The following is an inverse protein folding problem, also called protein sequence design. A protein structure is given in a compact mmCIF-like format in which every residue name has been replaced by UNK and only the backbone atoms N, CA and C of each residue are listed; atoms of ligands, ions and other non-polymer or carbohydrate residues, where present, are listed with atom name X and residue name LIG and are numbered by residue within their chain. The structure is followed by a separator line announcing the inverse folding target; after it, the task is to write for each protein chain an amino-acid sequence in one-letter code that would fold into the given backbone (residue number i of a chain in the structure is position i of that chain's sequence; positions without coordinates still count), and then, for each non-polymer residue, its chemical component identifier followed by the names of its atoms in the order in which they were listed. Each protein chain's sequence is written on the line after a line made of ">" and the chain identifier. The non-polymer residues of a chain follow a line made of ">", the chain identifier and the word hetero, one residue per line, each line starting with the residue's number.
data_IF_602219135499
#
_entry.id   IF_602219135499
#
_cell.length_a   1.000
_cell.length_b   1.000
_cell.length_c   1.000
_cell.angle_alpha   90.00
_cell.angle_beta   90.00
_cell.angle_gamma   90.00
#
_symmetry.space_group_name_H-M   'P 1'
#
loop_
_entity.id
_entity.type
_entity.pdbx_description
1 polymer ?
#
# COMPACT_ATOMS: atom_id res chain seq x y z
N UNK A 1 2.48 24.63 -0.87
CA UNK A 1 3.30 23.80 -0.78
C UNK A 1 2.88 22.46 -0.08
N UNK A 2 2.44 21.07 -0.59
CA UNK A 2 2.07 19.58 0.33
C UNK A 2 3.08 19.27 0.82
N UNK A 3 2.75 18.97 1.86
CA UNK A 3 3.69 18.07 3.44
C UNK A 3 3.83 16.61 2.30
N UNK A 4 5.31 16.35 2.57
CA UNK A 4 5.47 14.88 2.09
C UNK A 4 5.00 13.93 2.83
N UNK A 5 5.22 12.58 2.47
CA UNK A 5 4.34 11.75 2.83
C UNK A 5 4.92 11.22 4.67
N UNK A 6 6.43 11.62 4.50
CA UNK A 6 7.25 11.58 5.77
C UNK A 6 6.77 12.46 6.30
N UNK A 7 6.89 13.82 6.38
CA UNK A 7 5.97 14.86 7.04
C UNK A 7 4.78 14.62 7.75
N UNK A 8 4.12 14.02 7.10
CA UNK A 8 2.59 13.97 7.45
C UNK A 8 2.98 12.39 8.74
N UNK A 9 3.56 11.70 8.25
CA UNK A 9 3.74 11.07 8.99
C UNK A 9 4.05 11.04 10.35
N UNK A 10 5.07 12.21 10.12
CA UNK A 10 6.01 12.62 11.50
C UNK A 10 4.85 13.84 12.35
N UNK A 11 4.04 14.22 11.68
CA UNK A 11 2.95 15.15 12.59
C UNK A 11 1.93 14.31 12.94
N UNK A 12 1.60 13.54 12.38
CA UNK A 12 0.47 12.29 12.78
C UNK A 12 0.58 11.29 13.87
N UNK A 13 1.97 11.72 14.12
CA UNK A 13 2.59 10.17 15.09
C UNK A 13 2.66 8.94 14.93
N UNK A 14 2.94 8.81 13.48
CA UNK A 14 2.65 7.21 12.58
C UNK A 14 3.88 6.41 13.09
N UNK A 15 4.63 6.25 13.98
CA UNK A 15 5.55 5.77 14.13
C UNK A 15 5.11 4.36 14.19
N UNK A 16 5.85 2.98 14.08
CA UNK A 16 5.85 2.04 14.80
C UNK A 16 5.76 2.11 16.09
N UNK A 17 5.07 1.80 17.39
CA UNK A 17 5.52 1.21 18.73
C UNK A 17 5.01 0.06 19.12
N UNK A 18 5.90 -1.21 18.46
CA UNK A 18 4.98 -2.50 19.29
C UNK A 18 4.80 -2.54 20.51
N UNK A 19 5.15 -1.93 21.23
CA UNK A 19 4.86 -1.95 22.69
C UNK A 19 3.45 -1.26 23.17
N UNK A 20 2.95 -0.46 22.31
CA UNK A 20 1.41 0.24 22.28
C UNK A 20 0.83 -0.63 21.39
N UNK A 21 0.85 -1.43 20.11
CA UNK A 21 0.74 -2.04 19.14
C UNK A 21 -0.20 -0.70 18.10
N UNK A 22 0.83 -0.06 17.95
CA UNK A 22 0.30 1.11 17.29
C UNK A 22 1.39 1.54 16.16
N UNK A 23 1.03 2.48 14.94
CA UNK A 23 1.68 2.72 14.26
C UNK A 23 2.08 1.97 12.98
N UNK A 24 3.25 2.84 11.77
CA UNK A 24 3.46 2.14 10.63
C UNK A 24 4.81 1.97 10.59
N UNK A 25 5.78 0.57 9.89
CA UNK A 25 7.62 0.97 9.84
C UNK A 25 7.58 1.63 8.81
N UNK A 26 6.72 2.09 7.69
CA UNK A 26 7.23 2.33 6.51
C UNK A 26 8.17 3.93 7.11
N UNK A 27 8.07 4.46 7.93
CA UNK A 27 9.43 5.44 8.49
C UNK A 27 10.49 5.22 9.06
N UNK A 28 10.79 3.82 9.67
CA UNK A 28 11.51 2.97 10.52
C UNK A 28 12.26 2.06 10.40
N UNK A 29 11.78 0.88 10.11
CA UNK A 29 12.52 0.13 9.22
C UNK A 29 12.32 -0.49 7.82
N UNK A 30 11.63 0.48 7.19
CA UNK A 30 10.98 0.35 5.52
C UNK A 30 11.51 2.21 5.67
N UNK A 31 12.47 2.37 4.81
CA UNK A 31 12.46 3.85 4.29
C UNK A 31 11.80 4.12 3.04
N UNK A 32 10.67 3.71 3.02
CA UNK A 32 9.81 3.89 1.36
C UNK A 32 9.04 5.25 1.37
N UNK A 33 8.71 6.10 2.34
CA UNK A 33 8.78 7.47 2.06
C UNK A 33 8.83 7.86 0.71
N UNK A 34 10.38 8.39 0.97
CA UNK A 34 11.37 8.62 -0.10
C UNK A 34 11.20 8.57 -1.51
N UNK A 35 10.94 6.77 -1.56
CA UNK A 35 10.03 6.46 -3.02
C UNK A 35 9.00 6.82 -3.92
N UNK A 36 7.91 6.96 -2.15
CA UNK A 36 6.52 6.66 -2.47
C UNK A 36 5.95 8.49 -3.04
N UNK A 37 6.92 9.53 -2.51
CA UNK A 37 6.55 10.76 -2.76
C UNK A 37 6.70 11.41 -4.46
N UNK A 38 7.63 10.95 -4.94
CA UNK A 38 8.19 11.04 -6.31
C UNK A 38 7.12 10.36 -7.06
N UNK A 39 6.72 8.64 -6.73
CA UNK A 39 5.63 7.98 -7.41
C UNK A 39 4.46 8.46 -7.20
N UNK A 40 4.43 8.82 -6.43
CA UNK A 40 2.37 9.45 -6.21
C UNK A 40 1.79 11.34 -6.18
N UNK A 41 2.91 11.55 -6.23
CA UNK A 41 3.04 12.78 -6.56
C UNK A 41 1.99 13.18 -7.67
N UNK A 42 1.91 12.79 -8.63
CA UNK A 42 0.90 13.14 -10.02
C UNK A 42 -0.21 12.78 -9.05
N UNK A 43 -0.94 12.18 -8.02
CA UNK A 43 -2.28 12.50 -8.02
C UNK A 43 -2.33 13.32 -6.47
N UNK A 44 -1.38 14.21 -6.17
CA UNK A 44 -1.49 15.07 -4.54
C UNK A 44 -2.91 15.60 -4.69
N UNK A 45 -3.00 16.31 -5.57
CA UNK A 45 -4.06 17.44 -5.47
C UNK A 45 -5.46 17.06 -6.85
N UNK A 46 -5.23 15.35 -6.85
CA UNK A 46 -6.65 15.01 -8.27
C UNK A 46 -7.55 13.81 -7.60
N UNK A 47 -8.65 14.12 -7.73
CA UNK A 47 -8.97 12.28 -7.52
C UNK A 47 -8.56 11.46 -7.23
N UNK A 48 -8.03 10.16 -7.03
CA UNK A 48 -7.31 8.89 -7.10
C UNK A 48 -7.91 8.06 -5.75
N UNK A 49 -8.54 7.06 -6.80
CA UNK A 49 -8.86 5.52 -5.91
C UNK A 49 -7.67 4.84 -5.56
N UNK A 50 -7.85 4.92 -4.22
CA UNK A 50 -6.37 3.67 -3.75
C UNK A 50 -6.76 2.58 -3.23
N UNK A 51 -6.33 1.69 -3.47
CA UNK A 51 -6.59 0.20 -2.47
C UNK A 51 -5.04 0.16 -1.81
N UNK A 52 -5.34 0.07 -0.58
CA UNK A 52 -4.46 -0.49 0.36
C UNK A 52 -4.19 -2.71 0.46
N UNK A 53 -3.66 -2.87 0.89
CA UNK A 53 -4.31 -4.48 1.02
C UNK A 53 -3.10 -4.62 2.58
N UNK A 54 -3.73 -4.84 3.84
CA UNK A 54 -2.86 -4.74 4.72
C UNK A 54 -2.95 -3.52 5.54
N UNK A 55 -4.09 -3.79 6.42
CA UNK A 55 -4.49 -2.34 7.60
C UNK A 55 -3.36 -2.37 8.42
N UNK A 56 -3.49 -3.84 9.10
CA UNK A 56 -2.52 -3.66 10.52
C UNK A 56 -2.89 -2.50 11.67
N UNK A 57 -2.30 -2.10 12.02
CA UNK A 57 -2.73 -0.97 13.05
C UNK A 57 -3.40 0.28 12.51
N UNK A 58 -3.48 0.40 11.35
CA UNK A 58 -4.62 1.56 10.70
C UNK A 58 -3.57 2.82 10.34
N UNK A 59 -2.32 3.10 10.71
CA UNK A 59 -1.49 4.50 10.33
C UNK A 59 -1.28 4.80 9.70
N UNK A 60 -0.68 3.70 8.58
CA UNK A 60 -0.62 3.97 6.93
C UNK A 60 -2.09 4.68 6.33
N UNK A 61 -3.47 4.02 6.50
CA UNK A 61 -4.87 4.28 6.43
C UNK A 61 -4.27 5.98 6.35
N UNK A 62 -4.34 6.37 7.78
CA UNK A 62 -4.14 7.99 8.28
C UNK A 62 -3.25 8.67 7.26
N UNK A 63 -1.89 8.17 6.99
CA UNK A 63 -1.06 8.60 5.91
C UNK A 63 -1.56 8.82 5.01
N UNK A 64 -2.76 7.90 4.34
CA UNK A 64 -2.76 7.98 2.77
C UNK A 64 -3.82 8.96 2.91
N UNK A 65 -4.63 8.89 3.80
CA UNK A 65 -6.30 9.83 3.94
C UNK A 65 -5.64 11.39 3.96
N UNK A 66 -4.63 11.92 4.63
CA UNK A 66 -4.09 12.89 4.58
C UNK A 66 -3.33 13.50 3.42
N UNK A 67 -2.14 12.26 3.16
CA UNK A 67 -1.63 12.27 1.87
C UNK A 67 -2.50 12.87 0.14
N UNK A 68 -3.48 12.05 0.21
CA UNK A 68 -4.63 12.24 -0.90
C UNK A 68 -5.89 12.72 -0.25
N UNK A 69 -6.02 13.79 -0.24
CA UNK A 69 -7.47 15.01 -0.17
C UNK A 69 -8.52 15.05 -0.81
N UNK A 70 -8.16 14.70 -2.25
CA UNK A 70 -9.33 13.65 -2.55
C UNK A 70 -9.31 12.84 -3.20
N UNK A 71 -9.07 12.01 -2.42
CA UNK A 71 -8.65 10.19 -2.34
C UNK A 71 -9.92 9.47 -2.61
N UNK A 72 -10.67 8.10 -3.06
CA UNK A 72 -11.32 7.47 -2.25
C UNK A 72 -10.66 6.13 -1.51
N UNK A 73 -10.37 5.78 -0.52
CA UNK A 73 -9.37 4.93 -0.04
C UNK A 73 -10.41 3.82 0.84
N UNK A 74 -9.72 3.18 0.02
CA UNK A 74 -9.96 1.70 0.53
C UNK A 74 -8.98 0.83 1.15
N UNK A 75 -9.13 0.52 2.25
CA UNK A 75 -8.15 -0.64 2.57
C UNK A 75 -8.88 -1.88 3.10
N UNK A 76 -8.14 -2.93 2.94
CA UNK A 76 -8.56 -4.71 2.89
C UNK A 76 -7.41 -4.91 4.74
N UNK A 77 -8.30 -5.67 5.23
CA UNK A 77 -7.36 -6.54 6.34
C UNK A 77 -8.50 -7.75 6.43
N UNK A 78 -7.33 -9.02 6.46
CA UNK A 78 -8.38 -10.16 7.06
C UNK A 78 -8.69 -10.11 8.83
N UNK A 79 -8.05 -9.50 9.25
CA UNK A 79 -8.34 -9.14 10.84
C UNK A 79 -8.96 -8.06 11.08
N UNK A 80 -10.37 -8.13 12.37
CA UNK A 80 -10.81 -6.84 12.52
C UNK A 80 -10.00 -6.61 14.04
N UNK A 81 -8.73 -6.18 13.58
CA UNK A 81 -7.73 -5.71 14.74
C UNK A 81 -8.41 -4.48 15.34
N UNK A 82 -8.44 -4.34 16.91
CA UNK A 82 -9.34 -3.39 17.56
C UNK A 82 -7.69 -2.42 17.82
N UNK A 83 -6.98 -2.11 17.05
CA UNK A 83 -6.28 -0.59 16.49
C UNK A 83 -6.99 -0.35 15.63
N UNK A 84 -7.38 -0.46 15.01
CA UNK A 84 -8.29 0.19 13.51
C UNK A 84 -9.62 1.10 14.45
N UNK A 85 -9.64 0.84 15.60
CA UNK A 85 -10.41 1.68 16.40
C UNK A 85 -9.79 3.17 16.07
N UNK A 86 -8.60 3.40 16.49
CA UNK A 86 -7.70 4.43 16.69
C UNK A 86 -7.73 5.19 15.51
N UNK A 87 -8.19 4.99 14.46
CA UNK A 87 -8.30 5.97 13.16
C UNK A 87 -9.48 6.42 13.42
N UNK A 88 -10.29 5.98 14.10
CA UNK A 88 -11.74 6.80 14.04
C UNK A 88 -11.41 8.52 14.35
N UNK A 89 -11.96 9.26 13.78
CA UNK A 89 -11.90 10.71 14.02
C UNK A 89 -10.45 10.87 13.37
N UNK A 90 -9.55 10.54 12.80
CA UNK A 90 -8.22 11.07 11.93
C UNK A 90 -8.50 10.69 10.77
N UNK A 91 -9.57 10.58 10.24
CA UNK A 91 -9.67 9.95 8.43
C UNK A 91 -11.23 10.66 8.52
N UNK A 92 -11.26 11.05 7.31
CA UNK A 92 -12.77 11.25 6.49
C UNK A 92 -13.16 10.24 6.50
N UNK A 93 -14.54 9.91 6.98
CA UNK A 93 -15.49 8.21 6.56
C UNK A 93 -15.67 8.43 5.70
N UNK A 94 -16.25 9.84 4.88
CA UNK A 94 -16.99 9.67 3.47
C UNK A 94 -16.04 8.72 2.32
N UNK A 95 -15.04 9.18 2.53
CA UNK A 95 -13.89 8.95 1.57
C UNK A 95 -12.82 7.69 1.63
N UNK A 96 -12.69 7.70 3.05
CA UNK A 96 -11.36 6.48 3.67
C UNK A 96 -12.92 5.44 4.36
N UNK A 97 -12.68 3.92 4.00
CA UNK A 97 -13.33 2.79 5.13
C UNK A 97 -12.23 1.61 4.62
N UNK A 98 -12.27 0.65 5.83
CA UNK A 98 -11.56 -0.17 5.85
C UNK A 98 -12.62 -1.39 6.11
N UNK A 99 -12.37 -2.80 4.94
CA UNK A 99 -13.43 -3.55 4.74
C UNK A 99 -12.44 -4.69 5.62
N UNK A 100 -13.16 -6.04 6.21
CA UNK A 100 -12.63 -6.75 6.95
C UNK A 100 -13.31 -8.34 5.63
N UNK A 101 -12.03 -8.74 4.79
CA UNK A 101 -12.13 -9.47 3.97
C UNK A 101 -10.87 -10.34 3.89
N UNK A 102 -10.58 -11.45 2.86
CA UNK A 102 -9.19 -12.21 2.41
C UNK A 102 -10.00 -11.38 0.84
N UNK A 103 -8.35 -10.30 1.09
CA UNK A 103 -8.07 -9.37 -0.75
C UNK A 103 -7.69 -10.45 -1.46
N UNK A 104 -6.81 -11.75 -1.15
CA UNK A 104 -6.80 -12.62 -2.67
C UNK A 104 -7.54 -13.91 -2.80
N UNK A 105 -8.43 -13.20 -2.67
CA UNK A 105 -9.06 -14.43 -3.41
C UNK A 105 -10.21 -13.67 -4.74
N UNK A 106 -10.36 -14.16 -5.65
CA UNK A 106 -10.88 -13.52 -6.61
C UNK A 106 -12.03 -12.88 -6.52
N UNK A 107 -13.44 -13.69 -5.74
CA UNK A 107 -14.47 -13.22 -5.76
C UNK A 107 -14.59 -12.10 -4.76
N UNK A 108 -13.55 -11.95 -4.07
CA UNK A 108 -13.66 -10.24 -2.97
C UNK A 108 -13.12 -9.36 -4.22
N UNK A 109 -11.71 -9.82 -4.74
CA UNK A 109 -11.28 -9.18 -6.15
C UNK A 109 -12.02 -8.17 -7.14
N UNK A 110 -12.68 -9.42 -7.28
CA UNK A 110 -14.43 -9.40 -8.54
C UNK A 110 -15.26 -8.34 -8.04
N UNK A 111 -15.65 -7.99 -6.22
CA UNK A 111 -16.53 -7.17 -5.99
C UNK A 111 -16.20 -5.39 -6.08
N UNK A 112 -15.31 -5.36 -5.88
CA UNK A 112 -14.11 -4.33 -6.31
C UNK A 112 -14.47 -3.15 -7.72
N UNK A 113 -14.17 -2.13 -7.60
CA UNK A 113 -13.95 -1.63 -9.09
C UNK A 113 -12.23 -1.93 -9.14
N UNK A 114 -11.99 -0.31 -10.53
CA UNK A 114 -11.06 -0.21 -10.98
C UNK A 114 -10.07 1.39 -10.24
N UNK A 115 -8.71 0.70 -9.74
CA UNK A 115 -7.63 1.59 -8.86
C UNK A 115 -7.35 2.39 -9.76
N UNK A 116 -6.68 3.61 -9.12
CA UNK A 116 -5.35 4.23 -9.55
C UNK A 116 -3.84 4.21 -8.91
N UNK A 117 -4.12 3.48 -7.75
CA UNK A 117 -2.92 2.73 -6.66
C UNK A 117 -3.22 1.41 -5.65
N UNK A 118 -2.63 0.35 -6.39
CA UNK A 118 -2.77 -0.41 -5.75
C UNK A 118 -1.67 -0.83 -4.77
N UNK A 119 -1.71 -1.19 -3.49
CA UNK A 119 -0.46 -0.89 -2.34
C UNK A 119 -0.60 -2.27 -1.84
N UNK A 120 0.04 -3.26 -2.05
CA UNK A 120 -0.18 -4.70 -1.12
C UNK A 120 0.92 -4.61 -0.34
N UNK A 121 0.61 -4.82 0.95
CA UNK A 121 1.02 -4.39 2.35
C UNK A 121 0.78 -5.47 3.36
N UNK A 122 0.41 -6.59 2.70
CA UNK A 122 -0.10 -7.73 3.17
C UNK A 122 0.74 -8.66 3.69
N UNK A 123 0.06 -10.12 3.98
CA UNK A 123 0.98 -11.15 4.75
C UNK A 123 2.76 -11.67 3.92
N UNK A 124 3.01 -10.87 2.84
CA UNK A 124 4.80 -10.52 2.79
C UNK A 124 5.23 -12.22 2.24
N UNK A 125 4.19 -12.83 1.79
CA UNK A 125 4.41 -14.66 0.90
C UNK A 125 4.10 -14.38 -0.60
N UNK A 126 5.16 -15.30 -1.07
CA UNK A 126 5.37 -15.56 -2.83
C UNK A 126 3.73 -15.69 -3.15
N UNK A 127 2.69 -16.51 -2.41
CA UNK A 127 1.86 -17.04 -3.02
C UNK A 127 0.75 -15.76 -3.06
N UNK A 128 0.66 -15.28 -1.72
CA UNK A 128 0.44 -13.64 -1.47
C UNK A 128 0.11 -12.58 -2.58
N UNK A 129 1.57 -12.52 -2.92
CA UNK A 129 1.97 -11.42 -4.01
C UNK A 129 1.61 -11.83 -5.15
N UNK A 130 1.99 -12.92 -5.61
CA UNK A 130 1.61 -13.48 -6.96
C UNK A 130 0.23 -13.15 -7.22
N UNK A 131 -0.65 -13.79 -6.16
CA UNK A 131 -1.90 -13.64 -6.34
C UNK A 131 -2.62 -12.29 -6.54
N UNK A 132 -2.00 -11.16 -5.52
CA UNK A 132 -2.11 -9.84 -5.42
C UNK A 132 -1.62 -8.95 -7.38
N UNK A 133 -0.97 -9.53 -7.68
CA UNK A 133 -0.18 -9.02 -9.44
C UNK A 133 -1.37 -9.89 -10.26
N UNK A 134 -2.01 -10.61 -9.97
CA UNK A 134 -2.70 -11.93 -10.64
C UNK A 134 -4.62 -10.69 -10.71
N UNK A 135 -4.94 -10.92 -9.41
CA UNK A 135 -6.24 -10.22 -9.76
C UNK A 135 -6.18 -8.62 -9.52
N UNK A 136 -5.00 -7.92 -9.25
CA UNK A 136 -5.52 -6.20 -8.92
C UNK A 136 -4.76 -5.89 -9.91
N UNK A 137 -3.70 -5.85 -10.47
CA UNK A 137 -3.20 -5.42 -11.95
C UNK A 137 -4.20 -4.99 -12.97
N UNK A 138 -4.90 -6.28 -13.56
CA UNK A 138 -5.85 -5.94 -14.34
C UNK A 138 -7.23 -5.01 -13.91
N UNK A 139 -7.07 -4.40 -12.59
CA UNK A 139 -7.81 -3.71 -11.54
C UNK A 139 -7.72 -2.16 -11.92
N UNK A 140 -5.91 -1.75 -12.35
CA UNK A 140 -6.11 -0.77 -12.45
C UNK A 140 -6.14 0.44 -13.45
N UNK A 141 -6.37 1.55 -13.25
CA UNK A 141 -7.05 2.25 -13.94
C UNK A 141 -5.95 2.03 -15.17
N UNK A 142 -5.82 3.19 -16.75
CA UNK A 142 -4.67 3.17 -17.59
C UNK A 142 -4.10 4.39 -17.18
N UNK A 143 -2.55 4.01 -16.61
CA UNK A 143 -1.62 5.10 -16.14
C UNK A 143 -1.37 4.95 -14.65
N UNK A 144 -2.10 3.92 -13.96
CA UNK A 144 -2.27 3.35 -12.39
C UNK A 144 -0.99 2.46 -12.20
N UNK A 145 -0.79 2.23 -10.79
CA UNK A 145 0.45 1.48 -10.38
C UNK A 145 0.00 0.54 -9.47
N UNK A 146 0.53 -0.56 -9.38
CA UNK A 146 0.72 -1.58 -8.27
C UNK A 146 1.98 -1.58 -7.80
N UNK A 147 1.49 -1.47 -6.45
CA UNK A 147 3.16 -1.34 -5.63
C UNK A 147 2.91 -2.95 -4.73
N UNK A 148 3.98 -3.60 -4.56
CA UNK A 148 4.60 -4.73 -3.76
C UNK A 148 4.91 -4.06 -2.68
N UNK A 149 4.50 -4.52 -1.43
CA UNK A 149 6.15 -4.35 -0.64
C UNK A 149 5.97 -5.27 0.22
N UNK A 150 7.58 -5.13 1.02
CA UNK A 150 8.14 -6.10 2.23
C UNK A 150 8.47 -7.37 1.26
N UNK A 151 8.93 -7.24 0.07
CA UNK A 151 9.32 -8.33 -0.49
C UNK A 151 10.82 -9.20 0.01
N UNK A 152 10.59 -10.58 0.26
CA UNK A 152 11.66 -11.24 1.53
C UNK A 152 12.94 -11.67 0.57
N UNK A 153 12.47 -12.14 -0.51
CA UNK A 153 13.93 -12.61 -1.47
C UNK A 153 13.42 -11.67 -2.40
N UNK A 154 14.64 -11.68 -3.17
CA UNK A 154 15.24 -10.65 -4.14
C UNK A 154 14.74 -11.85 -5.59
N UNK A 155 14.74 -13.01 -5.83
CA UNK A 155 14.81 -13.72 -6.55
C UNK A 155 12.91 -13.64 -7.07
N UNK A 156 11.95 -13.08 -6.13
CA UNK A 156 10.13 -13.25 -6.12
C UNK A 156 9.90 -12.01 -7.12
N UNK A 157 11.24 -10.84 -7.48
CA UNK A 157 11.07 -9.60 -8.20
C UNK A 157 10.76 -10.64 -9.71
N UNK A 158 11.11 -11.39 -10.20
CA UNK A 158 11.22 -12.02 -11.04
C UNK A 158 9.69 -12.84 -11.17
N UNK A 159 9.84 -13.47 -10.05
CA UNK A 159 8.54 -14.46 -10.32
C UNK A 159 6.87 -13.98 -10.31
N UNK A 160 6.74 -12.64 -9.69
CA UNK A 160 6.18 -11.35 -9.78
C UNK A 160 5.69 -11.26 -10.71
N UNK A 161 6.95 -10.13 -11.61
CA UNK A 161 7.22 -9.95 -13.21
C UNK A 161 6.27 -10.96 -14.05
N UNK A 162 6.90 -12.27 -14.03
CA UNK A 162 6.31 -12.92 -15.07
C UNK A 162 4.68 -13.67 -14.74
N UNK A 163 4.23 -13.00 -13.81
CA UNK A 163 2.60 -13.27 -13.94
C UNK A 163 1.91 -11.75 -14.26
N UNK A 164 2.74 -11.22 -14.40
CA UNK A 164 2.30 -9.51 -15.02
C UNK A 164 2.19 -9.62 -17.14
N UNK A 165 1.44 -9.06 -17.74
CA UNK A 165 1.06 -8.43 -18.89
C UNK A 165 2.64 -8.75 -19.16
N UNK A 166 2.93 -9.01 -20.66
CA UNK A 166 3.89 -8.56 -21.56
C UNK A 166 4.17 -7.55 -21.84
N UNK A 167 5.18 -6.74 -21.66
CA UNK A 167 5.61 -5.66 -21.80
C UNK A 167 5.44 -5.16 -20.98
N UNK A 168 4.87 -5.41 -19.41
CA UNK A 168 4.84 -4.59 -18.16
C UNK A 168 6.15 -3.15 -17.97
N UNK A 169 5.67 -2.27 -17.62
CA UNK A 169 6.83 -1.58 -17.28
C UNK A 169 6.90 -1.91 -15.57
N UNK A 170 7.90 -2.52 -15.49
CA UNK A 170 7.99 -2.77 -13.30
C UNK A 170 9.72 -1.88 -13.49
N UNK A 171 9.30 -1.79 -12.11
CA UNK A 171 10.69 -1.34 -11.31
C UNK A 171 11.00 -1.80 -9.70
N UNK A 172 11.67 -1.89 -9.70
CA UNK A 172 12.33 -2.85 -8.56
C UNK A 172 13.53 -1.87 -7.79
N UNK A 173 12.83 -1.80 -6.33
CA UNK A 173 13.75 -1.13 -5.40
C UNK A 173 14.51 -2.10 -4.22
N UNK A 174 15.43 -2.05 -4.15
CA UNK A 174 16.18 -3.39 -2.85
C UNK A 174 17.00 -2.04 -1.89
N UNK A 175 16.11 -2.15 -0.90
CA UNK A 175 17.07 -1.14 0.45
C UNK A 175 17.44 -2.29 1.56
N UNK A 176 17.12 -3.35 1.52
CA UNK A 176 17.95 -4.89 1.97
C UNK A 176 19.38 -4.68 2.86
N UNK A 177 20.03 -4.06 2.16
CA UNK A 177 21.09 -3.81 2.79
C UNK A 177 21.56 -2.55 3.76
N UNK A 178 20.71 -2.04 3.83
CA UNK A 178 20.85 -0.39 4.61
C UNK A 178 19.55 -0.35 5.36
N UNK A 179 18.34 -0.81 5.21
CA UNK A 179 17.46 -1.23 6.06
C UNK A 179 16.88 -2.70 6.48
N UNK A 180 15.44 -3.31 6.62
CA UNK A 180 15.16 -4.72 7.23
C UNK A 180 15.48 -5.55 5.81
N UNK A 181 15.82 -6.46 6.26
CA UNK A 181 16.11 -7.48 5.26
C UNK A 181 15.38 -8.22 3.83
N UNK A 182 13.47 -7.44 4.18
CA UNK A 182 12.99 -7.46 3.46
C UNK A 182 12.80 -5.96 2.80
N UNK A 183 13.08 -4.77 3.19
CA UNK A 183 13.00 -3.95 2.74
C UNK A 183 13.10 -3.81 1.26
N UNK A 184 12.23 -4.12 0.10
CA UNK A 184 12.41 -4.84 -1.47
C UNK A 184 11.01 -4.39 -1.66
N UNK A 185 10.52 -3.15 -2.44
CA UNK A 185 9.60 -3.53 -3.21
C UNK A 185 9.54 -3.29 -4.84
N UNK A 186 8.48 -3.83 -5.09
CA UNK A 186 8.25 -3.97 -6.84
C UNK A 186 7.05 -2.69 -7.34
N UNK A 187 7.22 -2.14 -8.38
CA UNK A 187 6.21 -1.24 -8.81
C UNK A 187 5.92 -1.34 -10.27
N UNK A 188 4.69 -1.68 -10.50
CA UNK A 188 4.31 -1.96 -12.27
C UNK A 188 3.03 -0.96 -12.68
N UNK A 189 3.39 -0.71 -13.80
CA UNK A 189 2.89 0.68 -13.97
C UNK A 189 1.75 0.03 -15.59
N UNK A 190 0.31 0.14 -15.62
CA UNK A 190 -0.66 -0.11 -16.57
C UNK A 190 -0.30 1.15 -17.60
#
# INVERSE_FOLDING_TARGET
>A
MYKSLHEIMEEEGLFLDEAKGWGTDKLTKHPYTKDYDPLFEQWRDKPVKLLEIGAYHGASTIAWDKYFPQGDITVVDIEPRKSLENIQGRVDPNRTRIIIADAYTKEFADSLGTFDIVNDDGPHNLESMLMCAKLYYPKLNPGGILVIEDIPNAAWFNSITDVLPTGTKVKTIDDSSTAAADSRILIAWK
#
